data_IF_404386586770
#
_entry.id   IF_404386586770
#
_cell.length_a   1.000
_cell.length_b   1.000
_cell.length_c   1.000
_cell.angle_alpha   90.00
_cell.angle_beta   90.00
_cell.angle_gamma   90.00
#
_symmetry.space_group_name_H-M   'P 1'
#
loop_
_entity.id
_entity.type
_entity.pdbx_description
1 polymer ?
#
# COMPACT_ATOMS: atom_id res chain seq x y z
N UNK A 1 6.11 5.19 -21.24
CA UNK A 1 6.42 4.34 -20.53
C UNK A 1 8.11 3.55 -20.94
N UNK A 2 9.05 3.36 -20.06
CA UNK A 2 10.22 3.11 -19.77
C UNK A 2 10.61 1.60 -20.22
N UNK A 3 10.85 1.03 -21.35
CA UNK A 3 11.12 0.05 -21.92
C UNK A 3 12.50 -0.91 -20.87
N UNK A 4 12.02 -1.07 -19.57
CA UNK A 4 12.74 -1.83 -19.11
C UNK A 4 13.15 -3.33 -19.48
N UNK A 5 12.24 -3.73 -20.11
CA UNK A 5 12.91 -5.18 -21.18
C UNK A 5 12.88 -4.89 -22.77
N UNK A 6 13.61 -5.42 -23.27
CA UNK A 6 14.09 -4.60 -24.77
C UNK A 6 13.77 -6.12 -25.36
N UNK A 7 12.09 -6.58 -25.17
CA UNK A 7 11.29 -7.15 -25.79
C UNK A 7 9.97 -6.61 -26.15
N UNK A 8 9.27 -7.54 -26.80
CA UNK A 8 7.63 -7.21 -27.31
C UNK A 8 6.94 -7.56 -25.72
N UNK A 9 5.89 -6.51 -25.65
CA UNK A 9 5.31 -6.65 -24.34
C UNK A 9 4.11 -7.90 -24.71
N UNK A 10 4.00 -8.49 -26.06
CA UNK A 10 3.49 -10.02 -26.15
C UNK A 10 4.53 -11.05 -25.44
N UNK A 11 5.92 -11.09 -25.56
CA UNK A 11 7.19 -11.71 -25.15
C UNK A 11 6.67 -11.80 -23.35
N UNK A 12 6.88 -10.55 -22.91
CA UNK A 12 6.19 -10.24 -21.67
C UNK A 12 5.49 -10.91 -21.40
N UNK A 13 4.48 -10.71 -21.71
CA UNK A 13 3.15 -11.96 -21.13
C UNK A 13 2.95 -13.40 -21.40
N UNK A 14 3.59 -13.62 -22.32
CA UNK A 14 3.78 -15.06 -22.36
C UNK A 14 4.47 -15.22 -21.35
N UNK A 15 5.70 -14.91 -21.11
CA UNK A 15 6.55 -15.52 -19.78
C UNK A 15 6.06 -15.14 -18.72
N UNK A 16 5.20 -14.19 -18.36
CA UNK A 16 4.36 -14.22 -16.86
C UNK A 16 3.71 -15.50 -16.66
N UNK A 17 3.07 -15.64 -17.99
CA UNK A 17 1.49 -16.55 -17.75
C UNK A 17 2.66 -18.22 -17.70
N UNK A 18 4.21 -18.60 -18.70
CA UNK A 18 4.32 -19.60 -18.07
C UNK A 18 4.98 -19.66 -16.05
N UNK A 19 5.81 -18.57 -16.10
CA UNK A 19 5.96 -18.09 -14.74
C UNK A 19 4.92 -18.56 -13.42
N UNK A 20 3.51 -18.46 -14.06
CA UNK A 20 2.60 -18.09 -13.28
C UNK A 20 1.97 -19.63 -13.54
N UNK A 21 1.79 -20.65 -14.45
CA UNK A 21 1.81 -21.81 -14.78
C UNK A 21 2.52 -23.12 -13.73
N UNK A 22 4.02 -22.48 -14.05
CA UNK A 22 4.76 -22.99 -13.21
C UNK A 22 4.82 -23.21 -11.65
N UNK A 23 3.89 -22.16 -10.87
CA UNK A 23 3.65 -21.70 -9.85
C UNK A 23 5.36 -20.90 -9.24
N UNK A 24 5.65 -19.97 -10.09
CA UNK A 24 6.63 -19.58 -9.43
C UNK A 24 6.17 -17.63 -9.20
N UNK A 25 5.31 -17.46 -9.75
CA UNK A 25 4.72 -16.39 -9.66
C UNK A 25 3.08 -16.37 -9.34
N UNK A 26 2.52 -15.74 -8.03
CA UNK A 26 1.22 -15.76 -7.67
C UNK A 26 0.41 -14.70 -7.88
N UNK A 27 -0.01 -13.95 -8.90
CA UNK A 27 -1.10 -13.15 -8.58
C UNK A 27 -2.08 -12.64 -7.46
N UNK A 28 -2.06 -11.80 -6.56
CA UNK A 28 -3.05 -11.74 -5.52
C UNK A 28 -3.27 -10.21 -5.20
N UNK A 29 -4.76 -9.61 -4.69
CA UNK A 29 -5.04 -8.34 -4.02
C UNK A 29 -4.43 -9.04 -2.58
N UNK A 30 -4.07 -9.91 -1.83
CA UNK A 30 -3.90 -10.11 -0.52
C UNK A 30 -2.45 -10.50 -0.62
N UNK A 31 -1.53 -9.54 -0.31
CA UNK A 31 -0.14 -9.87 -0.60
C UNK A 31 0.43 -10.38 0.64
N UNK A 32 1.18 -11.24 0.94
CA UNK A 32 2.05 -11.34 2.30
C UNK A 32 2.93 -10.01 2.41
N UNK A 33 3.48 -9.05 1.28
CA UNK A 33 4.67 -8.07 1.88
C UNK A 33 4.10 -7.66 0.70
N UNK A 34 3.94 -6.01 0.83
CA UNK A 34 4.60 -4.73 -0.73
C UNK A 34 5.72 -4.50 -1.11
N UNK A 35 6.15 -5.54 -2.31
CA UNK A 35 7.38 -4.75 -2.67
C UNK A 35 7.72 -3.36 -3.16
N UNK A 36 8.93 -2.53 -3.10
CA UNK A 36 8.67 -1.45 -3.83
C UNK A 36 8.56 -1.04 -5.23
N UNK A 37 8.49 -2.19 -5.83
CA UNK A 37 7.96 -1.95 -7.30
C UNK A 37 6.15 -1.90 -7.59
N UNK A 38 5.92 -2.04 -6.37
CA UNK A 38 3.90 -2.01 -6.64
C UNK A 38 3.54 -0.15 -6.87
N UNK A 39 2.84 -0.29 -7.28
CA UNK A 39 2.40 0.86 -8.18
C UNK A 39 1.98 2.11 -6.83
N UNK A 40 2.50 2.52 -6.13
CA UNK A 40 2.32 4.13 -5.22
C UNK A 40 1.12 4.44 -5.21
N UNK A 41 0.11 4.84 -5.76
CA UNK A 41 -0.54 4.86 -5.82
C UNK A 41 -1.82 3.93 -5.60
N UNK A 42 -1.68 2.67 -5.61
CA UNK A 42 -2.35 1.66 -5.48
C UNK A 42 -3.00 1.71 -3.93
N UNK A 43 -4.30 1.69 -3.35
CA UNK A 43 -4.42 1.88 -2.17
C UNK A 43 -4.55 0.37 -1.24
N UNK A 44 -4.17 0.48 -0.18
CA UNK A 44 -3.92 -0.46 1.04
C UNK A 44 -5.86 -0.50 1.98
N UNK A 45 -5.75 -2.35 2.13
CA UNK A 45 -6.39 -2.03 3.76
C UNK A 45 -5.35 -2.59 4.82
N UNK A 46 -5.39 -2.21 6.09
CA UNK A 46 -4.34 -3.12 7.05
C UNK A 46 -5.49 -3.48 8.42
N UNK A 47 -4.51 -4.23 8.47
CA UNK A 47 -5.07 -4.95 10.01
C UNK A 47 -5.52 -4.04 10.74
N UNK A 48 -6.57 -3.92 11.69
CA UNK A 48 -7.31 -3.39 12.73
C UNK A 48 -6.48 -2.72 13.67
N UNK A 49 -5.82 -3.79 14.15
CA UNK A 49 -4.80 -3.67 15.21
C UNK A 49 -3.26 -2.78 14.62
N UNK A 50 -2.63 -2.59 13.54
CA UNK A 50 -2.36 -1.75 12.87
C UNK A 50 -2.47 -0.52 12.58
N UNK A 51 -3.63 -0.63 11.85
CA UNK A 51 -4.62 0.62 11.49
C UNK A 51 -4.85 1.85 13.01
N UNK A 52 -5.44 0.80 13.87
CA UNK A 52 -5.36 1.77 15.01
C UNK A 52 -4.47 2.09 15.98
N UNK A 53 -3.50 1.15 15.77
CA UNK A 53 -2.28 1.97 16.35
C UNK A 53 -1.70 3.31 15.46
N UNK A 54 -1.73 3.27 14.19
CA UNK A 54 -1.36 4.45 13.58
C UNK A 54 -2.08 5.47 13.47
N UNK A 55 -2.99 5.58 13.59
CA UNK A 55 -4.40 6.71 13.80
C UNK A 55 -4.19 7.12 15.12
N UNK A 56 -4.02 5.95 16.03
CA UNK A 56 -3.56 6.44 17.65
C UNK A 56 -2.45 7.47 17.68
N UNK A 57 -1.24 7.00 17.58
CA UNK A 57 0.04 7.43 17.43
C UNK A 57 0.03 8.81 16.48
N UNK A 58 -1.02 8.97 15.41
CA UNK A 58 -1.00 10.93 14.84
C UNK A 58 -2.18 11.26 15.82
N UNK A 59 -3.04 10.64 16.48
CA UNK A 59 -3.96 12.01 17.37
C UNK A 59 -3.33 12.09 18.63
N UNK A 60 -1.83 11.39 19.12
CA UNK A 60 -1.08 11.33 20.26
C UNK A 60 -0.25 13.18 19.48
N UNK A 61 0.44 13.00 18.45
CA UNK A 61 1.24 13.82 18.02
C UNK A 61 0.46 15.20 18.12
N UNK A 62 -0.58 14.94 17.16
CA UNK A 62 -1.16 15.99 16.48
C UNK A 62 -2.15 16.92 17.22
N UNK A 63 -2.67 15.81 18.34
CA UNK A 63 -3.75 16.25 19.32
C UNK A 63 -5.16 15.98 18.28
N UNK A 64 -5.35 16.79 17.23
CA UNK A 64 -6.70 16.70 16.27
C UNK A 64 -5.93 15.92 14.60
N UNK A 65 -7.46 15.35 14.13
CA UNK A 65 -6.90 15.02 12.96
C UNK A 65 -6.83 15.83 11.98
N UNK A 66 -7.46 16.33 12.37
CA UNK A 66 -7.55 17.97 11.48
C UNK A 66 -6.24 18.58 11.04
N UNK A 67 -5.45 18.90 12.08
CA UNK A 67 -4.31 18.62 12.27
C UNK A 67 -2.97 18.21 11.14
N UNK A 68 -2.91 16.85 11.35
CA UNK A 68 -2.55 15.88 10.69
C UNK A 68 -3.26 15.76 9.07
N UNK A 69 -4.55 16.03 9.16
CA UNK A 69 -4.35 16.47 7.32
C UNK A 69 -4.62 17.51 6.75
N UNK A 70 -4.64 18.30 7.77
CA UNK A 70 -3.82 20.22 6.99
C UNK A 70 -1.80 19.81 6.90
N UNK A 71 -1.40 19.27 7.74
CA UNK A 71 -0.09 18.99 7.65
C UNK A 71 0.16 18.10 6.37
N UNK A 72 -0.39 17.27 6.09
CA UNK A 72 -0.71 16.13 4.49
C UNK A 72 -0.71 17.12 3.57
N UNK A 73 -1.37 17.94 3.55
CA UNK A 73 -2.11 18.55 2.50
C UNK A 73 -3.38 18.33 1.93
N UNK A 74 -4.09 17.75 2.72
CA UNK A 74 -5.16 16.23 2.06
C UNK A 74 -6.74 17.13 2.80
N UNK A 75 -7.63 16.79 2.15
CA UNK A 75 -9.04 17.09 2.78
C UNK A 75 -9.30 16.60 3.91
N UNK A 76 -9.63 17.38 4.93
CA UNK A 76 -10.18 16.69 6.13
C UNK A 76 -11.40 15.42 6.37
N UNK A 77 -12.32 15.35 5.15
CA UNK A 77 -13.02 14.26 4.72
C UNK A 77 -12.23 12.95 4.30
N UNK A 78 -11.45 13.16 3.34
CA UNK A 78 -10.41 12.11 3.12
C UNK A 78 -9.54 11.25 4.08
N UNK A 79 -9.15 12.13 4.90
CA UNK A 79 -8.46 11.54 6.37
C UNK A 79 -9.08 10.78 7.21
N UNK A 80 -10.41 11.76 7.30
CA UNK A 80 -11.28 10.91 8.27
C UNK A 80 -12.32 9.65 7.59
N UNK A 81 -12.05 9.84 6.29
CA UNK A 81 -12.42 8.23 5.16
C UNK A 81 -11.73 6.93 5.53
N UNK A 82 -10.48 7.31 5.40
CA UNK A 82 -9.07 6.15 5.95
C UNK A 82 -9.48 6.33 7.43
N UNK A 83 -9.45 6.67 8.44
CA UNK A 83 -9.69 6.49 9.99
C UNK A 83 -10.83 5.66 9.74
N UNK A 84 -12.15 6.06 9.62
CA UNK A 84 -13.30 5.21 9.55
C UNK A 84 -12.97 3.85 8.71
N UNK A 85 -12.23 3.42 8.40
CA UNK A 85 -11.93 2.43 6.92
C UNK A 85 -12.86 2.45 6.26
N UNK A 86 -13.86 3.79 5.95
CA UNK A 86 -14.85 3.74 4.74
C UNK A 86 -13.57 3.87 3.25
N UNK A 87 -12.96 4.03 3.17
CA UNK A 87 -11.93 4.41 1.68
C UNK A 87 -10.54 3.43 2.31
N UNK A 88 -9.72 2.68 1.70
CA UNK A 88 -8.18 2.22 1.75
C UNK A 88 -7.23 3.63 1.07
N UNK A 89 -6.07 3.26 1.58
CA UNK A 89 -5.22 4.26 2.29
C UNK A 89 -3.63 4.14 1.06
N UNK A 90 -4.15 5.00 0.02
CA UNK A 90 -2.85 4.99 -1.19
C UNK A 90 -1.55 4.57 -0.42
N UNK A 91 -0.21 3.88 -0.67
CA UNK A 91 0.52 3.51 -0.29
C UNK A 91 1.66 4.31 -0.13
N UNK A 92 1.48 5.59 -1.01
CA UNK A 92 2.47 6.78 -0.51
C UNK A 92 2.06 7.52 0.41
N UNK A 93 0.57 7.25 0.52
CA UNK A 93 -0.10 8.18 2.07
C UNK A 93 0.47 7.51 3.06
N UNK A 94 0.29 6.16 3.04
CA UNK A 94 0.80 5.26 4.60
C UNK A 94 2.26 5.52 4.53
N UNK A 95 3.11 5.40 3.49
CA UNK A 95 4.58 5.71 4.09
C UNK A 95 4.96 7.10 4.46
N UNK A 96 4.46 7.95 3.72
CA UNK A 96 4.40 9.67 4.47
C UNK A 96 4.11 9.02 5.91
N UNK A 97 2.99 8.46 6.45
CA UNK A 97 2.30 8.54 7.41
C UNK A 97 3.48 7.69 8.84
N UNK A 98 4.13 6.59 8.09
CA UNK A 98 5.35 5.84 8.92
C UNK A 98 6.36 6.78 9.41
N UNK A 99 6.72 7.49 7.79
CA UNK A 99 7.89 8.65 8.25
C UNK A 99 7.15 9.73 9.27
N UNK A 100 6.76 10.21 9.11
CA UNK A 100 6.39 11.27 9.83
C UNK A 100 6.54 10.46 11.54
N UNK A 101 5.57 10.21 11.08
CA UNK A 101 5.31 9.12 13.23
C UNK A 101 6.19 8.20 13.54
N UNK A 102 7.80 8.07 12.56
CA UNK A 102 9.07 7.19 12.57
C UNK A 102 8.79 5.56 13.22
N UNK A 103 7.64 5.46 12.40
CA UNK A 103 7.33 3.91 12.31
C UNK A 103 8.08 3.00 10.67
N UNK A 104 8.56 1.74 11.27
CA UNK A 104 9.19 1.19 10.29
C UNK A 104 7.88 0.44 9.14
N UNK A 105 8.14 1.16 8.03
CA UNK A 105 7.23 0.86 6.69
C UNK A 105 7.07 -0.37 7.01
N UNK A 106 8.57 -1.46 6.77
CA UNK A 106 8.65 -2.78 6.46
C UNK A 106 7.44 -4.07 7.35
N UNK A 107 7.34 -3.48 8.57
CA UNK A 107 6.66 -3.64 9.58
C UNK A 107 5.10 -3.49 9.28
N UNK A 108 4.91 -2.52 9.17
CA UNK A 108 2.82 -2.14 8.58
C UNK A 108 2.98 -3.10 6.92
N UNK A 109 4.17 -2.68 6.29
CA UNK A 109 3.33 -3.31 4.97
C UNK A 109 3.14 -4.61 4.63
N UNK A 110 3.61 -5.69 6.07
CA UNK A 110 3.27 -7.42 6.41
C UNK A 110 2.16 -7.12 7.07
N UNK A 111 1.27 -6.05 7.57
CA UNK A 111 -0.29 -5.90 7.91
C UNK A 111 -0.91 -5.61 7.34
N UNK A 112 -1.18 -5.70 5.85
CA UNK A 112 -1.60 -5.05 5.04
C UNK A 112 -2.71 -6.53 4.39
N UNK A 113 -4.17 -6.04 4.60
CA UNK A 113 -4.98 -7.44 4.16
C UNK A 113 -5.60 -7.55 2.56
N UNK A 114 -5.37 -6.08 2.19
CA UNK A 114 -5.95 -6.49 1.09
C UNK A 114 -5.62 -4.97 0.23
N UNK A 115 -5.18 -4.74 -1.25
CA UNK A 115 -4.47 -3.64 -2.04
C UNK A 115 -5.95 -4.01 -3.05
N UNK A 116 -6.29 -2.80 -3.58
CA UNK A 116 -7.08 -2.52 -4.62
C UNK A 116 -6.75 -3.30 -5.97
N UNK A 117 -5.89 -3.53 -6.45
CA UNK A 117 -5.16 -4.52 -7.56
C UNK A 117 -4.40 -5.42 -7.85
N UNK A 118 -5.08 -6.11 -8.25
CA UNK A 118 -3.65 -7.93 -8.22
C UNK A 118 -2.09 -7.25 -8.31
N UNK A 119 -1.60 -7.75 -7.40
CA UNK A 119 0.08 -7.34 -7.67
C UNK A 119 0.43 -9.10 -7.87
N UNK A 120 1.45 -9.12 -8.67
CA UNK A 120 2.46 -10.44 -8.65
C UNK A 120 3.55 -10.76 -7.48
N UNK A 121 3.27 -11.61 -6.50
CA UNK A 121 4.04 -11.95 -5.98
C UNK A 121 4.69 -13.38 -6.23
N UNK A 122 6.32 -13.26 -5.53
CA UNK A 122 6.84 -14.41 -5.58
C UNK A 122 6.65 -15.63 -5.13
N UNK A 123 6.74 -16.75 -5.05
CA UNK A 123 6.13 -17.89 -4.69
C UNK A 123 7.33 -18.49 -3.84
#
# INVERSE_FOLDING_TARGET
MKNYFKCAHTTIRTYLKILKNQGKIRLSNRPHYISDYVNRNATVLLKDGVHNFIFKKIRERFKKDKNFAIFLGIHKATFSNWRLKKSRTPIYILRKMCEILNIDFHKVSRNIITVDQEIAEIT
#
